data_IF_146794434422
#
_entry.id   IF_146794434422
#
_cell.length_a   1.000
_cell.length_b   1.000
_cell.length_c   1.000
_cell.angle_alpha   90.00
_cell.angle_beta   90.00
_cell.angle_gamma   90.00
#
_symmetry.space_group_name_H-M   'P 1'
#
loop_
_entity.id
_entity.type
_entity.pdbx_description
1 polymer ?
#
# COMPACT_ATOMS: atom_id res chain seq x y z
N UNK A 1 -7.68 -8.88 5.14
CA UNK A 1 -7.00 -7.75 5.65
C UNK A 1 -7.33 -6.98 5.80
N UNK A 2 -8.09 -6.31 7.13
CA UNK A 2 -7.95 -4.93 7.39
C UNK A 2 -7.18 -4.58 7.84
N UNK A 3 -6.86 -3.14 7.22
CA UNK A 3 -5.74 -2.20 7.29
C UNK A 3 -5.50 -1.73 8.78
N UNK A 4 -4.81 -2.35 9.68
CA UNK A 4 -4.42 -1.84 11.24
C UNK A 4 -4.32 -0.82 11.53
N UNK A 5 -5.14 0.13 12.29
CA UNK A 5 -5.11 1.75 12.31
C UNK A 5 -3.59 2.37 12.09
N UNK A 6 -3.09 2.93 10.95
CA UNK A 6 -2.01 3.17 10.52
C UNK A 6 -2.32 4.78 11.62
N UNK A 7 -1.13 4.48 12.45
CA UNK A 7 -1.17 6.12 13.57
C UNK A 7 0.10 7.06 12.67
N UNK A 8 -0.25 8.02 13.01
CA UNK A 8 0.54 9.22 12.61
C UNK A 8 2.03 9.34 13.83
N UNK A 9 3.21 9.56 13.49
CA UNK A 9 4.79 9.47 14.11
C UNK A 9 4.37 10.38 14.69
N UNK A 10 4.11 11.56 14.33
CA UNK A 10 3.65 12.93 15.15
C UNK A 10 2.79 12.99 16.47
N UNK A 11 1.77 13.19 15.84
CA UNK A 11 0.57 13.53 16.58
C UNK A 11 -0.04 12.08 17.40
N UNK A 12 0.40 10.78 16.96
CA UNK A 12 -0.09 9.52 17.43
C UNK A 12 -1.81 9.29 17.09
N UNK A 13 -2.47 10.35 16.13
CA UNK A 13 -3.41 10.22 15.02
C UNK A 13 -3.51 8.95 14.29
N UNK A 14 -5.06 9.02 13.89
CA UNK A 14 -4.96 7.64 13.08
C UNK A 14 -4.66 8.52 11.73
N UNK A 15 -4.14 7.91 10.73
CA UNK A 15 -3.88 8.63 9.56
C UNK A 15 -4.93 8.12 8.56
N UNK A 16 -5.61 8.97 7.97
CA UNK A 16 -6.94 8.72 6.73
C UNK A 16 -5.99 8.38 5.21
N UNK A 17 -6.68 6.99 4.93
CA UNK A 17 -6.34 6.68 3.49
C UNK A 17 -6.82 7.75 2.46
N UNK A 18 -6.24 8.13 1.25
CA UNK A 18 -6.73 9.57 0.02
C UNK A 18 -6.59 8.84 -0.69
N UNK A 19 -6.32 7.79 -1.08
CA UNK A 19 -5.79 7.06 -2.38
C UNK A 19 -5.10 5.79 -2.43
N UNK A 20 -5.36 4.85 -2.93
CA UNK A 20 -4.89 3.47 -3.27
C UNK A 20 -4.85 3.16 -4.97
N UNK A 21 -4.03 2.77 -5.19
CA UNK A 21 -3.35 2.44 -6.53
C UNK A 21 -2.53 1.04 -6.67
N UNK A 22 -2.20 0.84 -8.48
CA UNK A 22 -1.53 -0.64 -8.43
C UNK A 22 -0.09 -0.16 -8.58
N UNK A 23 1.02 -0.39 -8.26
CA UNK A 23 2.22 -0.09 -9.38
C UNK A 23 1.99 -1.17 -9.81
N UNK A 24 2.89 -1.27 -11.22
CA UNK A 24 3.53 -2.74 -12.08
C UNK A 24 4.97 -2.05 -12.72
N UNK A 25 5.61 -2.53 -12.26
CA UNK A 25 7.46 -2.62 -12.28
C UNK A 25 7.59 -3.79 -13.92
N UNK A 26 7.58 -3.19 -15.15
CA UNK A 26 7.54 -4.24 -16.37
C UNK A 26 8.43 -5.18 -16.11
N UNK A 27 9.62 -4.66 -15.45
CA UNK A 27 11.29 -5.20 -15.47
C UNK A 27 11.28 -6.45 -14.48
N UNK A 28 10.44 -6.59 -13.84
CA UNK A 28 10.77 -7.27 -12.27
C UNK A 28 9.32 -7.95 -12.08
N UNK A 29 7.88 -8.42 -13.45
CA UNK A 29 6.95 -8.69 -13.22
C UNK A 29 5.98 -8.73 -11.48
N UNK A 30 6.56 -7.57 -10.72
CA UNK A 30 6.34 -7.01 -9.33
C UNK A 30 4.84 -6.04 -9.77
N UNK A 31 3.75 -6.37 -8.88
CA UNK A 31 2.59 -5.35 -8.53
C UNK A 31 2.70 -5.21 -7.29
N UNK A 32 2.49 -3.64 -7.13
CA UNK A 32 2.73 -3.15 -5.73
C UNK A 32 1.53 -2.96 -5.36
N UNK A 33 0.51 -2.92 -3.81
CA UNK A 33 -0.28 -1.77 -3.33
C UNK A 33 -0.14 -0.75 -2.75
N UNK A 34 0.06 0.77 -3.61
CA UNK A 34 0.44 1.69 -2.86
C UNK A 34 -0.95 2.24 -2.28
N UNK A 35 -0.69 2.59 -1.31
CA UNK A 35 -1.52 3.39 -0.53
C UNK A 35 -0.68 5.18 -0.27
N UNK A 36 -1.86 5.46 -0.01
CA UNK A 36 -1.53 7.33 -0.19
C UNK A 36 -2.12 7.53 1.95
N UNK A 37 -1.50 7.39 2.70
CA UNK A 37 -2.26 8.38 3.71
C UNK A 37 -2.08 9.82 4.55
N UNK A 38 -2.90 10.25 4.87
CA UNK A 38 -2.81 11.54 5.27
C UNK A 38 -3.00 11.57 6.80
N UNK A 39 -2.75 12.42 7.75
CA UNK A 39 -2.90 13.00 8.91
C UNK A 39 -3.15 14.04 8.20
N UNK A 40 -4.42 14.56 8.91
CA UNK A 40 -4.94 16.15 8.62
C UNK A 40 -4.96 16.84 9.48
N UNK A 41 -4.30 16.45 11.13
CA UNK A 41 -3.99 17.58 11.71
C UNK A 41 -2.21 18.24 11.73
N UNK A 42 -1.50 17.37 11.32
CA UNK A 42 -0.09 17.83 10.94
C UNK A 42 0.03 17.68 9.82
N UNK A 43 -0.83 17.55 8.90
CA UNK A 43 -0.78 17.64 7.27
C UNK A 43 0.28 16.62 6.80
N UNK A 44 0.85 15.39 7.61
CA UNK A 44 1.89 14.59 7.13
C UNK A 44 1.13 13.25 6.26
N UNK A 45 1.69 13.16 5.25
CA UNK A 45 1.44 12.21 3.91
C UNK A 45 2.78 10.93 4.15
N UNK A 46 2.12 9.92 4.09
CA UNK A 46 2.81 8.57 4.25
C UNK A 46 2.48 7.72 3.10
N UNK A 47 3.62 7.35 2.52
CA UNK A 47 3.26 5.85 1.41
C UNK A 47 3.35 5.07 2.03
N UNK A 48 2.78 3.70 1.96
CA UNK A 48 2.93 2.01 1.99
C UNK A 48 2.90 1.64 0.62
N UNK A 49 3.57 0.80 0.52
CA UNK A 49 4.34 0.14 -0.70
C UNK A 49 4.42 -1.44 -0.43
N UNK A 50 3.30 -2.18 -0.55
CA UNK A 50 2.98 -3.82 0.26
C UNK A 50 3.30 -4.32 -1.48
N UNK A 51 4.59 -5.37 -1.76
CA UNK A 51 4.29 -6.30 -2.69
C UNK A 51 3.08 -7.01 -2.52
N UNK A 52 2.33 -7.09 -3.72
CA UNK A 52 1.20 -8.20 -4.11
C UNK A 52 2.53 -9.10 -4.76
N UNK A 53 2.75 -10.02 -3.58
CA UNK A 53 3.57 -11.34 -4.52
C UNK A 53 2.32 -12.21 -4.97
N UNK A 54 2.96 -12.44 -6.22
CA UNK A 54 2.10 -13.43 -7.04
C UNK A 54 2.14 -14.92 -6.18
N UNK A 55 1.29 -14.67 -4.94
CA UNK A 55 0.84 -16.59 -5.02
C UNK A 55 1.15 -16.99 -6.09
N UNK A 56 2.45 -18.54 -6.26
CA UNK A 56 2.50 -19.55 -7.15
C UNK A 56 2.00 -19.40 -8.14
N UNK A 57 2.62 -19.39 -9.69
CA UNK A 57 2.09 -19.95 -10.71
C UNK A 57 1.57 -21.22 -10.38
N UNK A 58 0.17 -21.39 -10.64
CA UNK A 58 -0.63 -22.24 -11.49
C UNK A 58 -1.22 -21.82 -12.88
N UNK A 59 -0.02 -21.82 -13.92
CA UNK A 59 -0.37 -21.58 -14.86
C UNK A 59 -0.84 -23.22 -15.53
N UNK A 60 -1.76 -23.76 -15.86
CA UNK A 60 -2.08 -24.98 -16.27
C UNK A 60 -1.53 -25.57 -17.56
N UNK A 61 -0.32 -26.02 -17.56
CA UNK A 61 0.10 -26.64 -18.64
C UNK A 61 -0.88 -27.71 -19.68
N UNK A 62 -0.84 -26.55 -20.37
CA UNK A 62 -2.22 -27.58 -21.72
C UNK A 62 -1.54 -28.69 -22.07
#
# INVERSE_FOLDING_TARGET
MTIENIMCPHCKGVMELRKQDTSYTSGKTKYYHRQFLVCRADDIWMRLETPKESSEQNFPTK
#
